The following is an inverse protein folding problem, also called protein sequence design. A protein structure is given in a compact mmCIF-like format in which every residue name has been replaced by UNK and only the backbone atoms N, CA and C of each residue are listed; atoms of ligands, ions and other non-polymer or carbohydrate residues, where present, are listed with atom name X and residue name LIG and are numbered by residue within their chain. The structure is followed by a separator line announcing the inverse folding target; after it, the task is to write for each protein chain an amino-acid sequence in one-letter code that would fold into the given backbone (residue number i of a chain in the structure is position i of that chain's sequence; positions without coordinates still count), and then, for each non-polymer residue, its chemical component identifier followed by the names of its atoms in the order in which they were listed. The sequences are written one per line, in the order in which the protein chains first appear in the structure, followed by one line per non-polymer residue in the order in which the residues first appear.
data_IF_054169369584
#
_entry.id   IF_054169369584
#
_cell.length_a   1.000
_cell.length_b   1.000
_cell.length_c   1.000
_cell.angle_alpha   90.00
_cell.angle_beta   90.00
_cell.angle_gamma   90.00
#
_symmetry.space_group_name_H-M   'P 1'
#
loop_
_entity.id
_entity.type
_entity.pdbx_description
1 polymer ?
#
# COMPACT_ATOMS: atom_id res chain seq x y z
N UNK A 1 -3.12 -12.61 6.75
CA UNK A 1 -2.26 -12.48 7.67
C UNK A 1 -0.99 -12.16 7.40
N UNK A 2 -0.03 -11.45 7.34
CA UNK A 2 1.35 -10.55 7.16
C UNK A 2 2.05 -11.31 8.38
N UNK A 3 2.96 -11.75 8.48
CA UNK A 3 3.88 -12.38 9.46
C UNK A 3 5.41 -11.44 9.50
N UNK A 4 5.60 -10.61 10.30
CA UNK A 4 6.71 -9.90 10.34
C UNK A 4 7.83 -10.37 11.37
N UNK A 5 8.31 -11.18 11.18
CA UNK A 5 9.51 -11.81 11.77
C UNK A 5 11.37 -11.11 11.96
N UNK A 6 11.65 -10.50 13.36
CA UNK A 6 12.70 -9.51 13.03
C UNK A 6 13.69 -10.31 13.77
N UNK A 7 14.95 -10.09 13.40
CA UNK A 7 16.34 -11.02 13.53
C UNK A 7 17.35 -9.82 13.68
N UNK A 8 18.19 -10.17 14.84
CA UNK A 8 19.62 -9.40 15.03
C UNK A 8 19.22 -8.33 16.40
N UNK A 9 20.05 -7.78 16.70
CA UNK A 9 20.45 -6.63 17.77
C UNK A 9 19.17 -5.89 18.21
N UNK A 10 18.72 -5.28 16.59
CA UNK A 10 17.94 -3.82 16.49
C UNK A 10 16.45 -4.68 16.88
N UNK A 11 16.05 -5.75 16.84
CA UNK A 11 14.98 -6.13 16.27
C UNK A 11 14.01 -5.90 17.57
N UNK A 12 14.04 -5.60 18.73
CA UNK A 12 13.59 -5.34 20.27
C UNK A 12 12.67 -3.45 19.26
N UNK A 13 13.93 -2.75 18.78
CA UNK A 13 13.35 -1.24 18.60
C UNK A 13 12.68 -1.36 17.82
N UNK A 14 12.49 -1.88 16.53
CA UNK A 14 11.83 -2.25 15.45
C UNK A 14 10.37 -2.20 16.05
N UNK A 15 9.85 -3.32 16.72
CA UNK A 15 8.65 -3.43 17.78
C UNK A 15 8.31 -2.62 17.97
N UNK A 16 8.83 -1.99 18.61
CA UNK A 16 8.52 -0.98 19.53
C UNK A 16 8.18 0.70 18.97
N UNK A 17 8.53 0.50 17.42
CA UNK A 17 8.50 1.79 16.40
C UNK A 17 7.41 1.46 15.92
N UNK A 18 7.15 -0.17 15.56
CA UNK A 18 5.95 -0.35 14.16
C UNK A 18 4.79 -0.49 15.31
N UNK A 19 4.74 -1.45 16.67
CA UNK A 19 3.79 -1.58 17.25
C UNK A 19 2.51 -0.38 17.24
N UNK A 20 3.16 0.86 17.90
CA UNK A 20 1.81 1.94 17.60
C UNK A 20 1.19 2.45 16.79
N UNK A 21 2.10 2.15 15.67
CA UNK A 21 1.31 2.47 14.17
C UNK A 21 0.71 1.65 13.86
N UNK A 22 1.12 0.36 14.04
CA UNK A 22 -0.17 -0.89 13.63
C UNK A 22 -0.83 -1.74 14.97
N UNK A 23 -1.02 -0.92 15.89
CA UNK A 23 -1.59 -1.60 16.88
C UNK A 23 -2.99 -1.95 16.79
N UNK A 24 -3.71 -1.49 15.76
CA UNK A 24 -5.30 -1.90 15.33
C UNK A 24 -5.03 -3.24 14.11
N UNK A 25 -4.28 -3.11 13.68
CA UNK A 25 -3.83 -4.40 12.62
C UNK A 25 -2.83 -5.87 12.75
N UNK A 26 -2.20 -5.56 14.73
CA UNK A 26 -1.43 -6.64 14.95
C UNK A 26 -2.52 -7.76 15.79
N UNK A 27 -2.03 -8.88 14.99
CA UNK A 27 -3.21 -10.18 15.79
C UNK A 27 -2.50 -11.08 16.28
N UNK A 28 -2.77 -11.20 18.08
CA UNK A 28 -2.08 -12.16 18.68
C UNK A 28 -1.23 -13.09 18.05
N UNK A 29 -0.12 -13.84 17.85
CA UNK A 29 0.11 -15.41 17.85
C UNK A 29 -1.01 -16.70 17.61
N UNK A 30 -0.66 -17.43 16.53
CA UNK A 30 -1.98 -18.73 16.88
C UNK A 30 -2.30 -19.21 15.64
N UNK A 31 -2.50 -18.45 14.63
CA UNK A 31 -2.58 -19.18 13.59
C UNK A 31 -1.38 -18.94 12.08
N UNK A 32 -1.01 -19.99 11.67
CA UNK A 32 -0.41 -20.12 10.76
C UNK A 32 -0.08 -18.62 9.66
N UNK A 33 1.29 -18.13 9.29
CA UNK A 33 0.38 -16.63 8.39
C UNK A 33 0.71 -17.70 7.15
N UNK A 34 -0.26 -16.72 6.21
CA UNK A 34 -0.20 -17.15 5.12
C UNK A 34 0.96 -16.60 3.97
N UNK A 35 1.60 -15.79 4.73
CA UNK A 35 2.53 -14.86 3.92
C UNK A 35 3.55 -14.40 5.32
N UNK A 36 4.95 -14.38 4.76
CA UNK A 36 6.07 -13.98 5.74
C UNK A 36 7.09 -13.02 5.48
N UNK A 37 7.51 -12.10 6.17
CA UNK A 37 8.59 -11.28 5.70
C UNK A 37 9.00 -11.38 6.90
N UNK A 38 10.99 -11.34 6.58
CA UNK A 38 11.43 -11.73 7.47
C UNK A 38 12.59 -10.64 7.27
N UNK A 39 13.23 -9.83 8.74
CA UNK A 39 13.92 -8.46 8.61
C UNK A 39 14.72 -8.64 9.42
N UNK A 40 15.85 -8.62 8.59
CA UNK A 40 17.57 -8.09 8.94
C UNK A 40 18.14 -7.30 9.45
N UNK A 41 18.59 -7.11 10.29
CA UNK A 41 19.41 -6.25 10.95
C UNK A 41 20.37 -6.15 10.38
N UNK A 42 21.54 -5.71 9.89
CA UNK A 42 23.19 -5.86 9.93
C UNK A 42 24.02 -4.71 10.59
N UNK A 43 24.42 -4.87 11.17
CA UNK A 43 25.66 -3.88 11.70
C UNK A 43 26.62 -3.92 11.19
N UNK A 44 27.18 -4.03 10.14
CA UNK A 44 28.34 -4.47 8.99
C UNK A 44 29.19 -3.58 8.62
N UNK A 45 29.74 -3.18 8.53
CA UNK A 45 31.15 -2.13 8.11
C UNK A 45 31.11 -2.60 6.69
N UNK A 46 30.39 -3.03 6.09
CA UNK A 46 30.70 -3.38 4.46
C UNK A 46 29.34 -2.40 3.14
N UNK A 47 28.54 -1.77 3.74
CA UNK A 47 28.00 -1.06 3.10
C UNK A 47 28.08 0.63 3.22
N UNK A 48 28.90 1.36 2.39
CA UNK A 48 28.88 3.02 2.14
C UNK A 48 27.89 3.41 1.36
N UNK A 49 27.77 2.33 0.29
CA UNK A 49 26.48 3.23 -0.52
C UNK A 49 25.34 2.82 -0.42
N UNK A 50 24.35 3.76 -0.44
CA UNK A 50 23.11 4.05 -0.15
C UNK A 50 22.03 3.66 -1.79
N UNK A 51 21.07 3.06 -1.37
CA UNK A 51 20.15 2.82 -2.83
C UNK A 51 20.08 4.65 -2.84
N UNK A 52 18.94 4.71 -4.24
CA UNK A 52 18.22 6.37 -4.34
C UNK A 52 17.37 6.49 -3.18
N UNK A 53 16.16 7.24 -3.03
CA UNK A 53 15.27 7.47 -2.87
C UNK A 53 14.02 7.01 -3.12
N UNK A 54 14.43 6.33 -4.43
CA UNK A 54 12.95 6.08 -5.30
C UNK A 54 13.38 4.52 -5.04
N UNK A 55 12.64 3.66 -5.08
CA UNK A 55 12.53 2.10 -4.93
C UNK A 55 13.23 1.86 -6.57
N UNK A 56 13.92 0.97 -6.50
CA UNK A 56 14.43 0.37 -8.04
C UNK A 56 14.60 -1.18 -7.97
N UNK A 57 14.23 -2.23 -9.38
CA UNK A 57 14.36 -3.26 -9.29
C UNK A 57 16.26 -3.54 -9.45
N UNK A 58 16.49 -4.38 -8.65
CA UNK A 58 17.91 -4.78 -8.85
C UNK A 58 18.41 -5.58 -9.74
N UNK A 59 18.49 -5.55 -10.76
CA UNK A 59 19.17 -6.39 -11.77
C UNK A 59 20.46 -7.63 -11.62
N UNK A 60 20.12 -8.73 -11.07
CA UNK A 60 21.09 -9.68 -10.30
C UNK A 60 21.94 -9.78 -11.13
N UNK A 61 22.11 -9.93 -12.90
CA UNK A 61 22.98 -10.19 -13.71
C UNK A 61 24.77 -9.27 -13.85
N UNK A 62 23.89 -7.60 -13.66
CA UNK A 62 24.43 -6.93 -14.38
C UNK A 62 24.70 -5.88 -12.50
N UNK A 63 24.86 -6.04 -11.84
CA UNK A 63 24.67 -5.13 -10.40
C UNK A 63 26.00 -5.67 -9.96
N UNK A 64 26.92 -4.72 -9.53
CA UNK A 64 28.43 -4.95 -8.60
C UNK A 64 27.55 -5.23 -6.83
N UNK A 65 26.31 -4.91 -7.19
CA UNK A 65 25.67 -5.19 -5.80
C UNK A 65 25.61 -7.07 -5.22
N UNK A 66 25.23 -7.55 -6.62
CA UNK A 66 25.20 -9.10 -6.70
C UNK A 66 26.19 -9.79 -5.94
N UNK A 67 27.76 -9.35 -6.29
CA UNK A 67 28.54 -9.52 -6.09
C UNK A 67 29.11 -9.74 -4.30
N UNK A 68 28.60 -8.44 -3.90
CA UNK A 68 28.59 -7.68 -2.29
C UNK A 68 28.22 -8.69 -1.37
N UNK A 69 26.28 -8.59 -2.12
CA UNK A 69 25.46 -9.25 -1.56
C UNK A 69 25.02 -10.64 -1.42
N UNK A 70 25.24 -11.22 -2.71
CA UNK A 70 25.06 -12.86 -3.01
C UNK A 70 25.03 -13.56 -1.71
N UNK A 71 26.64 -13.55 -1.65
CA UNK A 71 26.59 -14.36 -0.34
C UNK A 71 26.11 -14.30 1.17
N UNK A 72 25.56 -13.25 1.17
CA UNK A 72 24.33 -12.73 2.63
C UNK A 72 23.38 -12.90 1.87
N UNK A 73 22.50 -12.40 0.97
CA UNK A 73 21.41 -13.24 0.58
C UNK A 73 20.83 -14.09 0.59
N UNK A 74 22.33 -15.48 0.12
CA UNK A 74 21.85 -16.54 -0.04
C UNK A 74 21.61 -17.25 1.52
N UNK A 75 22.41 -16.40 2.29
CA UNK A 75 22.47 -17.34 4.21
C UNK A 75 20.89 -16.66 4.53
N UNK A 76 20.78 -15.80 3.95
CA UNK A 76 19.07 -14.87 4.69
C UNK A 76 18.07 -15.83 3.64
N UNK A 77 17.83 -16.10 2.56
CA UNK A 77 17.21 -16.66 1.95
C UNK A 77 18.15 -17.63 0.83
N UNK A 78 18.40 -18.75 1.04
CA UNK A 78 18.87 -19.86 0.25
C UNK A 78 18.03 -20.25 -0.31
N UNK A 79 18.68 -20.18 -2.03
CA UNK A 79 18.33 -20.74 -3.38
C UNK A 79 17.50 -18.97 -3.74
N UNK A 80 17.71 -17.84 -3.54
CA UNK A 80 17.26 -16.60 -3.65
C UNK A 80 17.20 -16.38 -5.64
N UNK A 81 18.24 -17.16 -5.68
CA UNK A 81 19.16 -16.89 -7.50
C UNK A 81 18.54 -17.52 -7.98
N UNK A 82 18.10 -18.86 -7.76
CA UNK A 82 16.82 -20.24 -8.48
C UNK A 82 15.67 -19.81 -8.37
N UNK A 83 15.22 -18.92 -7.21
CA UNK A 83 13.79 -18.62 -7.21
C UNK A 83 13.38 -17.12 -8.02
N UNK A 84 12.05 -17.42 -8.45
CA UNK A 84 11.29 -16.46 -9.00
C UNK A 84 11.34 -15.03 -8.28
N UNK A 85 12.28 -14.30 -7.83
CA UNK A 85 12.52 -13.24 -6.90
C UNK A 85 12.57 -12.31 -7.74
N UNK A 86 12.04 -11.15 -6.80
CA UNK A 86 12.43 -9.93 -7.33
C UNK A 86 13.29 -9.42 -6.28
N UNK A 87 14.16 -8.23 -6.58
CA UNK A 87 15.29 -7.88 -5.41
C UNK A 87 14.98 -5.99 -5.69
N UNK A 88 14.37 -5.40 -4.77
CA UNK A 88 13.98 -4.24 -4.38
C UNK A 88 15.16 -3.39 -3.97
N UNK A 89 16.16 -2.57 -3.87
CA UNK A 89 16.75 -1.75 -3.58
C UNK A 89 15.89 -0.32 -2.88
N UNK A 90 16.20 0.15 -1.26
CA UNK A 90 15.55 1.86 -1.20
C UNK A 90 16.42 2.15 -0.43
N UNK A 91 17.38 2.89 -0.80
CA UNK A 91 18.11 3.64 0.20
C UNK A 91 19.33 3.12 1.32
N UNK A 92 19.03 2.39 2.66
CA UNK A 92 20.10 1.84 2.84
C UNK A 92 19.54 0.48 3.47
N UNK A 93 18.46 -0.36 2.41
CA UNK A 93 17.98 -1.72 2.24
C UNK A 93 17.96 -2.74 1.33
N UNK A 94 17.25 -3.44 1.23
CA UNK A 94 16.52 -4.11 -0.11
C UNK A 94 15.72 -5.09 0.62
N UNK A 95 14.78 -5.41 -0.36
CA UNK A 95 13.66 -6.35 -0.14
C UNK A 95 14.10 -7.71 -1.51
N UNK A 96 14.06 -8.59 -0.77
CA UNK A 96 13.90 -10.13 -1.34
C UNK A 96 12.15 -10.70 -1.33
N UNK A 97 12.04 -11.00 -2.54
CA UNK A 97 10.61 -10.83 -2.77
C UNK A 97 10.43 -12.74 -3.73
N UNK A 98 9.85 -13.63 -2.97
CA UNK A 98 10.18 -14.88 -3.91
C UNK A 98 8.36 -14.88 -4.07
N UNK A 99 8.03 -14.26 -5.46
CA UNK A 99 6.47 -14.59 -5.73
C UNK A 99 5.64 -15.90 -5.80
N UNK A 100 6.67 -16.92 -5.94
CA UNK A 100 5.67 -18.39 -5.57
C UNK A 100 5.55 -18.50 -4.83
N UNK A 101 5.57 -18.49 -3.36
CA UNK A 101 5.27 -18.80 -2.15
C UNK A 101 4.81 -17.57 -1.67
N UNK A 102 4.62 -16.24 -2.18
CA UNK A 102 4.20 -15.24 -1.50
C UNK A 102 5.28 -14.43 -0.01
N UNK A 103 6.32 -15.53 -0.13
CA UNK A 103 7.50 -14.92 1.17
C UNK A 103 8.26 -13.81 0.68
N UNK A 104 9.20 -13.15 1.90
CA UNK A 104 10.09 -11.89 1.28
C UNK A 104 11.11 -12.13 2.69
N UNK A 105 11.80 -11.57 2.40
CA UNK A 105 12.80 -11.16 3.61
C UNK A 105 13.75 -9.26 2.97
N UNK A 106 13.48 -8.76 4.23
CA UNK A 106 13.58 -7.51 4.32
C UNK A 106 15.14 -7.16 4.96
N UNK A 107 16.07 -6.60 4.44
CA UNK A 107 17.56 -6.40 4.42
C UNK A 107 17.95 -5.05 4.76
N UNK A 108 18.47 -4.66 6.25
CA UNK A 108 18.70 -3.04 6.55
C UNK A 108 20.12 -2.52 6.78
N UNK A 109 21.04 -2.13 6.01
CA UNK A 109 21.97 -1.86 6.39
C UNK A 109 22.19 -0.85 7.73
N UNK A 110 22.53 -1.18 8.69
CA UNK A 110 22.23 -0.54 9.64
C UNK A 110 24.01 0.20 9.74
N UNK A 111 23.70 1.38 9.90
CA UNK A 111 25.14 1.82 10.37
C UNK A 111 24.68 2.71 11.74
N UNK A 112 25.17 3.03 12.55
CA UNK A 112 25.37 3.66 13.93
C UNK A 112 25.24 5.10 13.67
N UNK A 113 24.38 5.52 13.68
CA UNK A 113 24.17 7.02 13.61
C UNK A 113 22.85 7.44 12.14
N UNK A 114 22.52 6.06 11.82
CA UNK A 114 21.81 6.16 10.60
C UNK A 114 20.49 6.66 10.76
N UNK A 115 19.92 8.22 10.47
CA UNK A 115 18.75 8.96 10.50
C UNK A 115 17.59 7.84 9.47
N UNK A 116 17.75 7.19 8.70
CA UNK A 116 16.48 6.78 7.85
C UNK A 116 16.47 4.94 7.79
N UNK A 117 16.82 4.68 9.46
CA UNK A 117 16.01 2.95 9.09
C UNK A 117 14.31 2.91 9.43
N UNK A 118 14.07 3.48 10.10
CA UNK A 118 12.24 3.51 10.03
C UNK A 118 11.70 3.60 8.94
N UNK A 119 12.48 4.91 7.95
CA UNK A 119 11.57 5.05 6.60
C UNK A 119 11.73 4.37 5.47
N UNK A 120 13.03 3.53 5.95
CA UNK A 120 13.53 2.50 4.60
C UNK A 120 12.52 1.02 5.18
N UNK A 121 12.73 0.33 6.55
CA UNK A 121 12.19 -0.50 6.43
C UNK A 121 10.56 -0.15 6.33
N UNK A 122 9.59 0.96 6.39
CA UNK A 122 8.38 0.73 6.74
C UNK A 122 7.91 1.42 4.78
N UNK A 123 9.09 2.17 3.80
CA UNK A 123 8.64 1.68 2.63
C UNK A 123 9.16 0.19 2.02
N UNK A 124 10.06 -0.91 2.53
CA UNK A 124 9.96 -1.62 2.05
C UNK A 124 9.12 -2.72 2.44
N UNK A 125 8.74 -2.48 4.02
CA UNK A 125 7.31 -3.28 4.52
C UNK A 125 6.45 -3.01 3.65
N UNK A 126 6.04 -1.71 2.85
CA UNK A 126 4.97 -1.04 2.30
C UNK A 126 5.04 -2.24 0.84
N UNK A 127 6.19 -1.89 0.03
CA UNK A 127 6.10 -2.35 -0.89
C UNK A 127 6.25 -4.13 -1.11
N UNK A 128 6.26 -4.86 -0.10
CA UNK A 128 6.34 -6.28 -0.04
C UNK A 128 4.71 -6.26 0.14
N UNK A 129 3.65 -5.91 1.34
CA UNK A 129 2.31 -5.90 1.07
C UNK A 129 1.74 -5.34 0.05
N UNK A 130 2.23 -4.51 -0.91
CA UNK A 130 1.78 -3.88 -2.50
C UNK A 130 1.72 -5.35 -3.22
N UNK A 131 3.08 -6.36 -3.66
CA UNK A 131 3.41 -7.06 -4.36
C UNK A 131 2.15 -8.42 -3.90
N UNK A 132 2.15 -8.41 -2.69
CA UNK A 132 1.70 -9.63 -2.05
C UNK A 132 0.13 -9.65 -1.92
N UNK A 133 -0.27 -8.21 -2.41
CA UNK A 133 -1.92 -7.57 -2.51
C UNK A 133 -2.35 -7.98 -4.04
N UNK A 134 -1.52 -7.75 -4.99
CA UNK A 134 -1.44 -7.89 -6.09
C UNK A 134 -1.42 -9.35 -6.42
N UNK A 135 -0.66 -9.92 -5.85
CA UNK A 135 -0.27 -11.54 -6.08
C UNK A 135 -1.85 -12.08 -5.79
N UNK A 136 -2.57 -11.63 -4.83
CA UNK A 136 -4.17 -11.93 -4.30
C UNK A 136 -5.32 -11.75 -4.93
N UNK A 137 -4.85 -10.96 -6.30
CA UNK A 137 -6.37 -9.94 -6.50
C UNK A 137 -6.74 -9.06 -5.90
N UNK A 138 -5.73 -8.07 -5.46
CA UNK A 138 -6.02 -6.82 -4.45
C UNK A 138 -5.13 -5.84 -4.71
N UNK A 139 -5.89 -4.53 -5.07
CA UNK A 139 -5.27 -3.27 -5.81
C UNK A 139 -5.04 -2.31 -4.14
N UNK A 140 -3.90 -2.37 -4.08
CA UNK A 140 -3.22 -1.06 -3.15
C UNK A 140 -3.58 0.04 -3.87
N UNK A 141 -4.34 1.14 -3.88
CA UNK A 141 -4.46 2.32 -4.62
C UNK A 141 -3.93 3.46 -3.52
N UNK A 142 -3.21 4.48 -4.15
CA UNK A 142 -2.75 5.82 -3.79
C UNK A 142 -3.67 6.85 -3.61
N UNK A 143 -5.26 7.05 -2.46
CA UNK A 143 -6.19 7.15 -2.33
C UNK A 143 -6.93 7.66 -0.88
N UNK A 144 -7.72 8.17 -0.61
CA UNK A 144 -8.69 7.92 0.49
C UNK A 144 -9.87 6.96 0.29
N UNK A 145 -9.62 6.18 1.30
CA UNK A 145 -11.01 5.41 1.79
C UNK A 145 -11.95 5.73 2.37
N UNK A 146 -13.09 6.16 2.68
CA UNK A 146 -13.77 6.43 3.29
C UNK A 146 -15.23 5.21 3.58
N UNK A 147 -16.07 4.92 4.58
CA UNK A 147 -16.81 4.29 4.35
C UNK A 147 -17.84 4.79 5.02
N UNK A 148 -19.10 5.12 4.38
CA UNK A 148 -20.43 5.71 5.49
C UNK A 148 -21.25 5.07 6.44
N UNK A 149 -21.59 5.58 7.09
CA UNK A 149 -21.81 5.30 8.14
C UNK A 149 -23.50 5.67 8.09
N UNK A 150 -23.90 6.69 7.78
CA UNK A 150 -25.19 6.69 6.90
C UNK A 150 -25.56 6.03 6.00
N UNK A 151 -26.48 5.48 5.58
CA UNK A 151 -27.00 5.00 3.75
C UNK A 151 -26.03 3.43 3.64
N UNK A 152 -25.01 3.77 4.14
CA UNK A 152 -23.98 2.32 3.80
C UNK A 152 -22.83 3.44 2.63
N UNK A 153 -21.73 1.98 2.08
CA UNK A 153 -21.02 1.77 1.02
C UNK A 153 -19.63 2.81 1.46
N UNK A 154 -18.84 2.21 0.54
CA UNK A 154 -17.13 2.25 0.70
C UNK A 154 -17.33 3.36 -0.62
N UNK A 155 -16.26 4.07 -0.59
CA UNK A 155 -16.05 5.44 -1.18
C UNK A 155 -14.69 5.62 -1.89
N UNK A 156 -13.78 5.31 -2.54
CA UNK A 156 -12.66 5.69 -3.47
C UNK A 156 -12.20 7.03 -3.66
N UNK A 157 -11.74 7.64 -3.28
CA UNK A 157 -11.47 9.10 -3.41
C UNK A 157 -9.88 9.41 -3.97
N UNK A 158 -9.43 9.50 -5.56
CA UNK A 158 -8.42 9.63 -5.93
C UNK A 158 -8.52 11.31 -6.76
N UNK A 159 -6.76 11.33 -6.84
CA UNK A 159 -5.98 12.57 -7.28
C UNK A 159 -5.10 12.98 -7.08
N UNK A 160 -4.23 13.70 -7.90
CA UNK A 160 -2.31 13.65 -7.87
C UNK A 160 -2.74 14.54 -6.21
N UNK A 161 -1.03 14.79 -6.38
CA UNK A 161 -0.64 15.06 -4.95
C UNK A 161 -1.40 16.96 -4.81
N UNK A 162 -1.84 17.04 -3.61
CA UNK A 162 -2.71 18.39 -3.48
C UNK A 162 -3.69 18.24 -3.82
N UNK A 163 -4.71 17.17 -4.77
CA UNK A 163 -5.97 17.38 -5.06
C UNK A 163 -6.89 17.38 -3.82
N UNK A 164 -6.38 17.03 -2.62
CA UNK A 164 -7.57 16.98 -1.33
C UNK A 164 -7.88 16.21 -1.31
N UNK A 165 -7.20 14.49 -1.32
CA UNK A 165 -7.37 13.05 -0.77
C UNK A 165 -7.37 13.69 1.32
N UNK A 166 -6.63 14.37 1.88
CA UNK A 166 -6.80 14.25 3.00
C UNK A 166 -7.56 15.16 3.67
N UNK A 167 -7.70 16.48 2.83
CA UNK A 167 -8.63 17.06 2.69
C UNK A 167 -10.46 16.67 3.07
N UNK A 168 -10.71 15.74 1.85
CA UNK A 168 -11.99 15.10 2.53
C UNK A 168 -12.04 14.30 3.06
N UNK A 169 -10.87 13.63 3.54
CA UNK A 169 -10.53 12.72 4.76
C UNK A 169 -11.50 13.55 5.84
N UNK A 170 -11.05 14.82 5.92
CA UNK A 170 -10.88 15.57 7.25
C UNK A 170 -12.33 16.47 6.97
N UNK A 171 -13.20 16.54 6.15
CA UNK A 171 -13.95 17.08 5.95
C UNK A 171 -15.49 16.00 5.63
N UNK A 172 -15.12 14.73 6.37
CA UNK A 172 -15.70 13.81 6.66
C UNK A 172 -16.05 13.41 8.21
N UNK A 173 -16.38 14.78 9.03
CA UNK A 173 -17.29 14.47 10.50
C UNK A 173 -17.97 13.06 10.87
N UNK A 174 -17.63 11.91 11.61
CA UNK A 174 -18.57 11.10 11.51
C UNK A 174 -18.37 9.89 10.53
N UNK A 175 -18.28 9.66 9.43
CA UNK A 175 -17.52 8.94 8.35
C UNK A 175 -16.41 8.03 9.20
N UNK A 176 -16.30 7.02 8.80
CA UNK A 176 -15.04 6.30 8.78
C UNK A 176 -14.19 6.16 8.14
N UNK A 177 -12.88 6.65 8.16
CA UNK A 177 -11.52 7.16 7.33
C UNK A 177 -10.78 5.33 7.61
N UNK A 178 -11.00 4.87 6.12
CA UNK A 178 -10.42 3.45 6.31
C UNK A 178 -9.07 3.64 5.73
N UNK A 179 -8.48 4.65 5.00
CA UNK A 179 -6.87 5.02 5.13
C UNK A 179 -7.24 6.53 3.96
N UNK A 180 -6.25 6.97 4.27
CA UNK A 180 -6.07 8.46 3.84
C UNK A 180 -5.04 8.63 2.52
N UNK A 181 -4.05 7.16 2.21
CA UNK A 181 -3.23 6.96 1.62
C UNK A 181 -3.06 5.60 0.85
N UNK A 182 -3.50 4.65 1.67
CA UNK A 182 -2.95 3.15 0.75
C UNK A 182 -4.46 2.01 1.12
N UNK A 183 -5.93 2.09 0.68
CA UNK A 183 -6.29 1.46 1.34
C UNK A 183 -6.65 0.42 0.20
N UNK A 184 -7.01 -0.78 0.46
CA UNK A 184 -7.09 -2.14 -0.45
C UNK A 184 -8.34 -2.18 -0.72
N UNK A 185 -8.52 -2.45 -2.53
CA UNK A 185 -9.67 -3.22 -3.31
C UNK A 185 -9.88 -4.63 -3.57
N UNK A 186 -10.65 -4.87 -3.13
CA UNK A 186 -10.51 -6.47 -3.00
C UNK A 186 -11.89 -6.92 -3.62
N UNK A 187 -11.78 -7.77 -4.87
CA UNK A 187 -12.77 -8.50 -6.04
C UNK A 187 -13.71 -9.22 -5.27
N UNK A 188 -14.64 -9.39 -5.01
CA UNK A 188 -15.32 -10.50 -4.45
C UNK A 188 -16.35 -10.90 -4.69
N UNK A 189 -17.70 -11.73 -4.43
CA UNK A 189 -18.59 -12.24 -4.58
C UNK A 189 -19.52 -10.82 -4.81
N UNK A 190 -20.29 -10.72 -5.59
CA UNK A 190 -21.00 -9.35 -5.71
C UNK A 190 -20.80 -8.26 -6.04
N UNK A 191 -19.45 -8.01 -6.20
CA UNK A 191 -18.52 -6.54 -6.69
C UNK A 191 -17.48 -6.59 -6.12
N UNK A 192 -17.27 -5.02 -5.48
CA UNK A 192 -15.72 -5.02 -4.89
C UNK A 192 -16.03 -4.23 -3.73
N UNK A 193 -14.92 -4.58 -2.56
CA UNK A 193 -15.28 -4.04 -1.19
C UNK A 193 -13.62 -3.45 -1.33
N UNK A 194 -13.92 -2.42 -0.47
CA UNK A 194 -12.67 -1.48 0.28
C UNK A 194 -12.05 -1.90 1.09
N UNK A 195 -10.94 -1.65 2.01
CA UNK A 195 -10.64 -1.83 2.98
C UNK A 195 -9.74 -1.64 3.61
N UNK A 196 -9.67 -1.13 4.77
CA UNK A 196 -8.95 -0.33 5.99
C UNK A 196 -7.32 -0.54 6.09
N UNK A 197 -6.39 0.06 6.19
CA UNK A 197 -5.03 -0.73 5.94
C UNK A 197 -4.72 0.70 7.21
N UNK A 198 -3.15 -0.36 7.81
CA UNK A 198 -2.00 0.70 8.62
C UNK A 198 -1.70 1.86 7.77
N UNK A 199 -1.66 2.02 6.40
CA UNK A 199 -1.07 2.89 5.83
C UNK A 199 -1.27 4.12 5.99
N UNK A 200 -1.24 5.10 6.36
CA UNK A 200 -2.12 6.53 6.62
C UNK A 200 -0.53 8.09 6.61
N UNK A 201 -1.26 9.40 5.91
CA UNK A 201 -0.24 10.42 5.95
C UNK A 201 -0.51 11.11 7.04
N UNK A 202 -1.84 11.30 7.66
CA UNK A 202 -2.25 12.06 8.45
C UNK A 202 -2.45 11.46 10.07
N UNK A 203 -1.25 10.89 10.52
CA UNK A 203 -1.62 10.90 12.29
C UNK A 203 -3.14 10.37 12.75
N UNK A 204 -3.98 10.32 11.83
CA UNK A 204 -5.47 10.78 12.37
C UNK A 204 -5.67 8.72 13.30
N UNK A 205 -4.56 8.48 13.74
CA UNK A 205 -4.74 7.22 14.55
C UNK A 205 -5.17 7.78 16.05
N UNK A 206 -5.32 8.85 16.45
CA UNK A 206 -5.50 8.96 18.14
C UNK A 206 -7.17 8.22 18.17
N UNK A 207 -7.85 8.48 17.10
CA UNK A 207 -9.54 8.52 17.06
C UNK A 207 -10.49 6.95 16.46
N UNK A 208 -9.50 6.39 16.35
CA UNK A 208 -9.77 5.22 15.57
C UNK A 208 -10.49 4.08 16.13
N UNK A 209 -11.71 3.69 16.00
CA UNK A 209 -12.73 2.71 16.82
C UNK A 209 -11.75 1.07 17.10
N UNK A 210 -11.85 0.22 18.32
CA UNK A 210 -10.79 -0.68 18.44
C UNK A 210 -11.13 -1.43 17.28
N UNK A 211 -11.79 -1.76 16.23
CA UNK A 211 -12.08 -2.96 15.52
C UNK A 211 -11.47 -2.20 14.10
N UNK A 212 -11.30 -1.04 13.80
CA UNK A 212 -10.94 0.00 12.69
C UNK A 212 -10.16 -1.08 11.45
N UNK A 213 -9.06 -1.81 12.24
CA UNK A 213 -8.32 -3.05 11.22
C UNK A 213 -9.19 -3.65 10.50
N UNK A 214 -10.34 -4.35 11.11
CA UNK A 214 -11.77 -5.38 10.50
C UNK A 214 -12.65 -4.47 9.73
N UNK A 215 -12.52 -3.09 9.20
CA UNK A 215 -13.57 -2.22 8.50
C UNK A 215 -13.17 -2.51 7.13
N UNK A 216 -14.72 -3.11 6.86
CA UNK A 216 -14.36 -3.11 5.36
C UNK A 216 -15.96 -2.74 4.57
N UNK A 217 -16.16 -2.25 3.51
CA UNK A 217 -17.18 -2.35 2.64
C UNK A 217 -17.09 -2.21 1.73
N UNK A 218 -18.77 -2.35 0.58
CA UNK A 218 -18.98 -2.45 -0.67
C UNK A 218 -18.23 -0.95 -1.57
N UNK A 219 -17.30 -1.32 -1.96
CA UNK A 219 -17.20 0.06 -2.79
C UNK A 219 -18.11 -0.03 -3.90
N UNK A 220 -18.96 1.49 -3.45
CA UNK A 220 -20.06 2.23 -4.20
C UNK A 220 -19.02 2.82 -5.35
N UNK A 221 -18.69 3.78 -5.47
CA UNK A 221 -18.02 4.69 -5.95
C UNK A 221 -16.92 5.25 -6.09
N UNK A 222 -15.84 5.22 -7.65
CA UNK A 222 -14.79 5.75 -6.95
C UNK A 222 -14.78 7.09 -7.84
N UNK A 223 -13.92 8.07 -7.17
CA UNK A 223 -13.96 9.59 -7.43
C UNK A 223 -13.30 10.35 -7.41
N UNK A 224 -12.94 11.08 -8.54
CA UNK A 224 -11.66 11.57 -8.96
C UNK A 224 -11.50 13.52 -8.84
N UNK A 225 -10.40 13.29 -7.85
CA UNK A 225 -10.46 14.43 -7.05
C UNK A 225 -10.06 16.09 -8.08
N UNK A 226 -10.88 16.89 -8.14
CA UNK A 226 -10.66 18.35 -8.91
C UNK A 226 -10.56 19.67 -7.39
N UNK A 227 -9.54 20.63 -7.43
CA UNK A 227 -9.88 21.74 -6.85
C UNK A 227 -10.79 22.95 -7.78
N UNK A 228 -12.02 23.00 -7.02
CA UNK A 228 -13.04 24.18 -7.69
C UNK A 228 -13.14 25.03 -6.55
N UNK A 229 -13.80 26.66 -7.88
CA UNK A 229 -14.35 27.24 -6.53
C UNK A 229 -15.79 26.65 -6.29
N UNK A 230 -16.15 25.96 -6.93
CA UNK A 230 -17.89 25.86 -6.55
C UNK A 230 -17.56 24.22 -6.99
N UNK A 231 -18.63 23.02 -6.35
CA UNK A 231 -19.14 22.28 -5.68
C UNK A 231 -20.03 21.32 -6.50
N UNK A 232 -19.31 20.60 -7.59
CA UNK A 232 -20.14 19.60 -8.82
C UNK A 232 -19.22 18.24 -8.64
N UNK A 233 -20.86 17.60 -9.86
CA UNK A 233 -20.09 15.98 -10.02
C UNK A 233 -20.07 16.05 -11.76
N UNK A 234 -19.40 15.24 -12.46
CA UNK A 234 -19.35 14.55 -13.95
C UNK A 234 -19.79 13.21 -13.70
N UNK A 235 -19.93 12.70 -14.14
CA UNK A 235 -19.53 11.16 -15.04
C UNK A 235 -18.28 11.28 -15.66
N UNK A 236 -17.28 9.28 -15.02
CA UNK A 236 -16.03 9.71 -15.83
C UNK A 236 -16.39 8.46 -16.54
N UNK A 237 -15.89 8.15 -17.70
CA UNK A 237 -15.94 7.59 -19.04
C UNK A 237 -14.72 6.43 -18.12
N UNK A 238 -15.41 4.89 -18.37
CA UNK A 238 -14.91 3.67 -17.62
C UNK A 238 -13.17 3.65 -18.37
N UNK A 239 -12.81 3.77 -19.39
CA UNK A 239 -11.41 3.83 -20.13
C UNK A 239 -10.47 4.71 -19.34
N UNK A 240 -10.79 6.39 -19.01
CA UNK A 240 -10.49 7.23 -18.54
C UNK A 240 -10.15 6.66 -17.12
N UNK A 241 -10.88 6.27 -16.93
CA UNK A 241 -10.77 6.25 -15.03
C UNK A 241 -9.69 4.99 -14.95
N UNK A 242 -10.24 3.73 -15.82
CA UNK A 242 -8.99 2.73 -15.91
C UNK A 242 -7.57 3.18 -16.10
N UNK A 243 -7.20 3.87 -16.63
CA UNK A 243 -5.63 4.29 -17.31
C UNK A 243 -5.61 5.07 -16.06
N UNK A 244 -5.88 5.82 -15.37
CA UNK A 244 -5.72 6.76 -14.40
C UNK A 244 -5.48 5.91 -13.33
N UNK A 245 -6.43 5.69 -12.99
CA UNK A 245 -6.10 4.61 -11.83
C UNK A 245 -4.75 3.77 -11.89
N UNK A 246 -4.63 2.77 -12.47
CA UNK A 246 -3.57 2.09 -13.03
C UNK A 246 -2.20 3.04 -13.22
N UNK A 247 -2.11 3.87 -13.92
CA UNK A 247 -0.77 4.95 -14.33
C UNK A 247 -0.33 5.50 -12.80
N UNK A 248 -1.43 6.25 -11.98
CA UNK A 248 -1.26 7.39 -11.26
C UNK A 248 -1.31 7.05 -9.69
N UNK A 249 -2.61 5.77 -9.76
CA UNK A 249 -2.94 5.61 -8.50
C UNK A 249 -2.27 4.33 -7.78
N UNK A 250 -2.52 2.78 -8.39
CA UNK A 250 -2.37 1.59 -8.36
C UNK A 250 -0.14 1.68 -7.52
N UNK A 251 -0.40 1.59 -6.70
CA UNK A 251 0.95 1.45 -5.99
C UNK A 251 1.69 -0.14 -5.87
N UNK A 252 2.82 0.86 -6.59
CA UNK A 252 4.25 -0.26 -6.93
C UNK A 252 3.79 -0.87 -8.22
N UNK A 253 3.14 -0.25 -9.26
CA UNK A 253 2.86 -1.14 -10.47
C UNK A 253 4.22 -0.96 -11.10
N UNK A 254 4.65 0.20 -11.16
CA UNK A 254 6.18 -0.10 -11.97
C UNK A 254 7.13 -1.25 -11.44
N UNK A 255 7.08 -1.43 -10.35
CA UNK A 255 8.18 -2.70 -9.40
C UNK A 255 7.42 -4.31 -9.71
N UNK A 256 6.18 -4.40 -10.54
CA UNK A 256 5.55 -5.14 -11.10
C UNK A 256 5.76 -6.14 -12.10
N UNK A 257 6.37 -7.48 -12.37
CA UNK A 257 6.68 -7.77 -13.22
C UNK A 257 5.13 -7.95 -14.28
N UNK A 258 5.77 -8.62 -15.52
CA UNK A 258 4.65 -8.08 -17.08
C UNK A 258 3.88 -9.09 -16.33
N UNK A 259 3.51 -10.56 -16.10
CA UNK A 259 2.71 -11.34 -15.61
C UNK A 259 1.41 -10.51 -14.14
N UNK A 260 2.45 -10.35 -13.32
CA UNK A 260 1.51 -9.31 -12.19
C UNK A 260 1.15 -8.33 -12.43
N UNK A 261 1.40 -7.12 -14.25
CA UNK A 261 1.10 -6.16 -14.31
C UNK A 261 -0.02 -6.29 -15.13
N UNK A 262 -0.17 -7.37 -16.12
CA UNK A 262 -1.34 -8.31 -16.66
C UNK A 262 -2.65 -8.13 -16.09
N UNK A 263 -1.96 -9.16 -14.82
CA UNK A 263 -3.54 -9.45 -13.82
C UNK A 263 -3.54 -8.23 -13.15
N UNK A 264 -2.83 -7.05 -12.53
CA UNK A 264 -3.43 -5.72 -12.41
C UNK A 264 -4.52 -4.69 -13.20
N UNK A 265 -4.03 -4.90 -14.21
CA UNK A 265 -4.74 -4.18 -15.35
C UNK A 265 -5.92 -5.14 -15.31
N UNK A 266 -6.56 -6.38 -15.89
CA UNK A 266 -7.19 -7.24 -15.65
C UNK A 266 -8.22 -6.71 -14.27
N UNK A 267 -7.62 -6.33 -13.38
CA UNK A 267 -8.39 -6.39 -12.03
C UNK A 267 -9.14 -4.88 -11.93
N UNK A 268 -8.27 -3.41 -12.81
CA UNK A 268 -8.57 -2.67 -12.58
C UNK A 268 -9.69 -2.14 -13.98
N UNK A 269 -9.33 -2.93 -14.77
CA UNK A 269 -10.53 -3.21 -16.06
C UNK A 269 -11.88 -3.52 -15.29
N UNK A 270 -11.86 -4.83 -14.76
CA UNK A 270 -13.08 -5.06 -14.33
C UNK A 270 -13.64 -4.31 -13.09
N UNK A 271 -12.77 -3.70 -12.04
CA UNK A 271 -13.34 -2.21 -11.15
C UNK A 271 -14.07 -1.93 -11.78
N UNK A 272 -13.35 -0.60 -12.93
CA UNK A 272 -13.81 0.37 -12.93
C UNK A 272 -15.11 -0.22 -14.16
N UNK A 273 -15.03 -1.33 -15.07
CA UNK A 273 -16.45 -1.75 -15.46
C UNK A 273 -17.55 -2.12 -14.21
N UNK A 274 -17.64 -2.31 -13.08
CA UNK A 274 -18.35 -2.93 -11.79
C UNK A 274 -18.85 -1.97 -11.11
N UNK A 275 -17.93 -0.69 -10.53
CA UNK A 275 -18.00 0.41 -9.73
C UNK A 275 -18.27 1.65 -10.55
N UNK A 276 -19.51 2.20 -10.30
CA UNK A 276 -19.36 3.81 -11.36
C UNK A 276 -17.93 4.42 -10.99
N UNK A 277 -17.71 5.52 -11.86
CA UNK A 277 -16.64 6.59 -11.75
C UNK A 277 -16.94 7.88 -11.77
N UNK A 278 -16.69 8.92 -11.52
CA UNK A 278 -17.02 10.31 -11.50
C UNK A 278 -15.92 11.28 -11.08
N UNK A 279 -16.12 12.37 -11.89
CA UNK A 279 -15.21 13.55 -11.18
C UNK A 279 -15.72 14.34 -10.37
N UNK A 280 -15.17 14.83 -8.85
CA UNK A 280 -15.48 15.93 -8.27
C UNK A 280 -15.02 17.15 -8.45
N UNK A 281 -15.49 17.74 -8.69
CA UNK A 281 -15.36 19.03 -8.21
C UNK A 281 -15.69 20.19 -7.12
N UNK A 282 -14.52 20.48 -6.39
CA UNK A 282 -15.11 20.46 -5.25
C UNK A 282 -14.00 21.94 -4.54
N UNK A 283 -15.35 22.98 -3.65
CA UNK A 283 -14.67 23.78 -2.55
C UNK A 283 -14.23 22.70 -1.48
N UNK A 284 -13.32 23.33 -0.47
CA UNK A 284 -12.92 23.18 0.40
C UNK A 284 -13.69 23.15 1.81
N UNK A 285 -15.35 22.71 1.36
CA UNK A 285 -16.31 22.56 2.38
C UNK A 285 -17.18 21.21 2.22
N UNK A 286 -17.52 20.64 3.32
CA UNK A 286 -18.07 19.69 3.23
C UNK A 286 -20.15 19.05 3.11
N UNK A 287 -19.69 19.87 1.60
CA UNK A 287 -21.09 19.79 1.10
C UNK A 287 -21.32 18.69 -0.07
N UNK A 288 -19.80 18.02 -0.24
CA UNK A 288 -19.45 16.82 -1.73
C UNK A 288 -20.03 15.91 -1.24
N UNK A 289 -20.60 15.39 -0.19
CA UNK A 289 -21.29 14.03 0.25
C UNK A 289 -22.72 14.20 -0.36
N UNK A 290 -23.43 15.05 -0.78
CA UNK A 290 -24.60 14.74 -0.86
C UNK A 290 -24.75 14.68 -2.62
N UNK A 291 -23.80 15.25 -3.62
CA UNK A 291 -23.64 14.70 -4.35
C UNK A 291 -23.02 13.35 -4.60
N UNK A 292 -21.93 12.48 -3.72
CA UNK A 292 -21.43 11.80 -3.47
C UNK A 292 -22.09 10.34 -3.92
N UNK A 293 -23.26 10.89 -2.71
CA UNK A 293 -24.13 9.58 -2.56
C UNK A 293 -25.31 9.81 -3.01
N UNK A 294 -25.93 10.57 -3.67
CA UNK A 294 -26.98 10.82 -4.07
C UNK A 294 -27.29 10.47 -5.62
N UNK A 295 -25.66 10.19 -6.54
CA UNK A 295 -25.62 9.90 -8.05
C UNK A 295 -25.43 8.25 -8.24
N UNK A 296 -26.16 7.27 -7.58
CA UNK A 296 -26.47 5.92 -7.39
C UNK A 296 -27.81 5.66 -7.97
N UNK A 297 -28.39 6.19 -8.34
CA UNK A 297 -29.98 5.74 -7.89
C UNK A 297 -29.94 5.49 -10.15
#
# INVERSE_FOLDING_TARGET
RIDLVAHGAAAEHLLDEIEPLWSGFLVASGRTAAVECRVHYDCGRIYRRRFGSEPIIIDRNSSPWTEALGDRMEQIYPGYMEAATAVIGFLNGCLIFDRRVNRGAIYIFYTKGALHVPATLWKLVFIFVCLVMAGKNRLMVHGAGIKRRRGGGGYLFLGRSGAGKSTIAALSPGEIVLSDDAPVIEAGEGGFRIHATPFTQTGIDRQRPKRWSLQKERLQRIVFLHQADGTWMAPRERHYACMELLTDHVHCYGLMEAALKRRTFDLCHRLCGVVPAADLYFRRDGGFWELVATAGG
#
